data_IF_423932279566
#
_entry.id   IF_423932279566
#
_cell.length_a   1.000
_cell.length_b   1.000
_cell.length_c   1.000
_cell.angle_alpha   90.00
_cell.angle_beta   90.00
_cell.angle_gamma   90.00
#
_symmetry.space_group_name_H-M   'P 1'
#
loop_
_entity.id
_entity.type
_entity.pdbx_description
1 polymer ?
#
# COMPACT_ATOMS: atom_id res chain seq x y z
N UNK A 1 -14.65 3.42 48.33
CA UNK A 1 -13.97 2.47 47.83
C UNK A 1 -15.06 2.07 46.19
N UNK A 2 -14.83 2.25 44.98
CA UNK A 2 -13.84 2.59 44.44
C UNK A 2 -12.86 2.04 43.94
N UNK A 3 -14.27 1.21 42.89
CA UNK A 3 -12.92 0.09 41.59
C UNK A 3 -12.97 0.54 40.40
N UNK A 4 -12.38 0.71 39.99
CA UNK A 4 -12.33 1.61 38.69
C UNK A 4 -12.15 0.74 37.72
N UNK A 5 -13.18 -0.04 37.07
CA UNK A 5 -12.96 -0.94 35.86
C UNK A 5 -12.67 -0.21 34.76
N UNK A 6 -11.04 -0.73 34.49
CA UNK A 6 -10.21 -0.24 33.48
C UNK A 6 -10.75 0.22 31.51
N UNK A 7 -10.68 1.37 31.51
CA UNK A 7 -11.23 1.87 30.23
C UNK A 7 -10.33 1.21 29.20
N UNK A 8 -11.46 0.20 28.78
CA UNK A 8 -10.87 -0.01 27.42
C UNK A 8 -10.64 1.14 26.34
N UNK A 9 -9.43 1.38 25.98
CA UNK A 9 -8.99 2.21 24.99
C UNK A 9 -9.33 1.89 23.63
N UNK A 10 -10.29 2.71 23.35
CA UNK A 10 -11.08 2.73 21.89
C UNK A 10 -10.08 3.57 21.17
N UNK A 11 -9.76 2.47 20.35
CA UNK A 11 -9.37 2.77 19.17
C UNK A 11 -10.59 2.71 18.77
N UNK A 12 -10.84 4.43 17.98
CA UNK A 12 -12.36 4.76 17.46
C UNK A 12 -12.11 3.85 16.21
N UNK A 13 -12.96 2.80 16.35
CA UNK A 13 -13.27 1.87 15.17
C UNK A 13 -14.43 3.14 14.17
N UNK A 14 -13.86 3.46 12.92
CA UNK A 14 -14.75 4.16 12.11
C UNK A 14 -15.22 2.74 11.67
N UNK A 15 -16.78 3.43 11.98
CA UNK A 15 -18.22 2.58 11.37
C UNK A 15 -18.06 2.26 9.88
N UNK A 16 -18.60 0.85 9.65
CA UNK A 16 -18.53 0.38 8.06
C UNK A 16 -19.03 1.39 7.46
N UNK A 17 -20.29 2.40 7.81
CA UNK A 17 -21.06 3.19 7.13
C UNK A 17 -20.38 4.61 6.51
N UNK A 18 -19.82 4.97 7.62
CA UNK A 18 -18.87 6.36 7.37
C UNK A 18 -17.72 5.70 6.25
N UNK A 19 -17.49 4.85 6.08
CA UNK A 19 -16.34 4.63 5.15
C UNK A 19 -16.91 4.33 4.15
N UNK A 20 -17.75 3.50 3.97
CA UNK A 20 -19.09 3.61 2.41
C UNK A 20 -19.36 4.34 1.66
N UNK A 21 -19.88 5.32 3.02
CA UNK A 21 -20.52 6.73 2.48
C UNK A 21 -19.17 7.79 1.74
N UNK A 22 -17.90 7.55 2.77
CA UNK A 22 -16.87 8.71 2.27
C UNK A 22 -16.36 8.20 0.46
N UNK A 23 -16.69 6.61 0.38
CA UNK A 23 -15.98 5.85 -1.27
C UNK A 23 -16.82 6.18 -1.91
N UNK A 24 -18.21 6.41 -1.65
CA UNK A 24 -19.39 6.79 -2.51
C UNK A 24 -19.45 8.18 -2.34
N UNK A 25 -18.60 9.06 -2.53
CA UNK A 25 -19.19 10.43 -2.61
C UNK A 25 -18.45 10.99 -3.96
N UNK A 26 -18.93 11.88 -4.72
CA UNK A 26 -19.12 11.70 -6.28
C UNK A 26 -18.13 13.13 -6.43
N UNK A 27 -17.48 12.96 -6.86
CA UNK A 27 -16.47 14.08 -7.72
C UNK A 27 -16.82 15.09 -7.75
N UNK A 28 -18.37 15.55 -7.83
CA UNK A 28 -19.20 17.03 -8.19
C UNK A 28 -19.23 17.18 -6.94
N UNK A 29 -19.59 16.35 -5.71
CA UNK A 29 -19.55 17.38 -4.55
C UNK A 29 -18.36 17.79 -3.84
N UNK A 30 -16.80 17.40 -4.06
CA UNK A 30 -15.44 18.21 -3.94
C UNK A 30 -15.22 18.79 -5.13
N UNK A 31 -15.10 18.44 -6.29
CA UNK A 31 -14.21 19.50 -7.09
C UNK A 31 -14.88 20.57 -8.01
N UNK A 32 -14.78 21.22 -8.76
CA UNK A 32 -14.83 22.59 -9.22
C UNK A 32 -13.81 23.10 -10.28
N UNK A 33 -14.35 22.70 -11.46
CA UNK A 33 -13.18 23.64 -12.66
C UNK A 33 -13.57 24.58 -13.36
N UNK A 34 -12.64 25.68 -14.11
CA UNK A 34 -12.84 26.50 -14.55
C UNK A 34 -13.98 26.70 -15.82
N UNK A 35 -14.58 27.59 -15.82
CA UNK A 35 -15.34 27.48 -16.88
C UNK A 35 -14.92 26.63 -18.61
N UNK A 36 -13.45 27.12 -18.84
CA UNK A 36 -12.39 26.78 -19.71
C UNK A 36 -12.09 25.08 -19.67
N UNK A 37 -12.60 24.27 -18.53
CA UNK A 37 -12.49 23.21 -18.00
C UNK A 37 -10.75 23.18 -17.82
N UNK A 38 -9.85 23.87 -18.12
CA UNK A 38 -8.23 23.89 -17.66
C UNK A 38 -7.68 23.76 -16.58
N UNK A 39 -8.58 24.36 -15.33
CA UNK A 39 -7.91 24.35 -14.51
C UNK A 39 -9.02 23.75 -12.94
N UNK A 40 -8.50 23.44 -11.79
CA UNK A 40 -9.11 23.78 -10.78
C UNK A 40 -9.72 24.51 -10.19
N UNK A 41 -10.88 25.06 -9.35
CA UNK A 41 -11.23 26.25 -8.73
C UNK A 41 -11.27 25.72 -6.95
N UNK A 42 -11.88 24.31 -7.27
CA UNK A 42 -11.73 23.84 -5.41
C UNK A 42 -11.77 22.77 -5.34
N UNK A 43 -10.84 22.22 -4.95
CA UNK A 43 -10.94 22.67 -3.33
C UNK A 43 -9.84 23.89 -3.39
N UNK A 44 -9.99 24.63 -2.08
CA UNK A 44 -9.25 25.89 -2.36
C UNK A 44 -6.74 25.13 -2.46
N UNK A 45 -7.00 23.75 -2.06
CA UNK A 45 -5.22 23.52 -1.76
C UNK A 45 -5.11 23.12 -3.75
N UNK A 46 -5.94 22.98 -4.19
CA UNK A 46 -5.69 22.65 -5.68
C UNK A 46 -6.21 23.61 -6.56
N UNK A 47 -6.71 25.21 -6.07
CA UNK A 47 -6.74 26.18 -7.13
C UNK A 47 -5.61 26.62 -8.08
N UNK A 48 -6.12 26.41 -9.14
CA UNK A 48 -5.18 26.88 -10.42
C UNK A 48 -4.52 25.88 -10.64
N UNK A 49 -4.77 24.12 -10.06
CA UNK A 49 -3.82 23.33 -10.67
C UNK A 49 -4.58 22.77 -12.46
N UNK A 50 -3.73 22.12 -13.00
CA UNK A 50 -4.35 22.15 -14.38
C UNK A 50 -4.75 20.69 -14.42
N UNK A 51 -6.10 20.50 -14.90
CA UNK A 51 -6.71 18.72 -15.14
C UNK A 51 -6.33 18.07 -15.66
N UNK A 52 -5.91 18.60 -17.30
CA UNK A 52 -4.69 17.45 -18.09
C UNK A 52 -3.79 17.16 -17.22
N UNK A 53 -2.92 16.31 -17.55
CA UNK A 53 -1.08 15.84 -17.13
C UNK A 53 -0.47 17.25 -17.42
N UNK A 54 0.48 17.20 -16.56
CA UNK A 54 1.07 18.40 -17.43
C UNK A 54 2.38 17.83 -17.90
N UNK A 55 3.07 18.41 -18.22
CA UNK A 55 4.56 17.86 -19.39
C UNK A 55 5.51 18.83 -18.38
N UNK A 56 6.66 18.90 -19.09
CA UNK A 56 7.90 19.42 -18.53
C UNK A 56 8.02 20.71 -19.54
N UNK A 57 7.08 20.96 -20.17
CA UNK A 57 7.09 22.25 -21.29
C UNK A 57 5.92 23.03 -21.30
N UNK A 58 4.95 22.14 -20.02
CA UNK A 58 4.10 23.33 -19.60
C UNK A 58 4.11 24.33 -18.97
N UNK A 59 3.28 25.23 -19.29
CA UNK A 59 2.98 26.75 -18.57
C UNK A 59 2.87 26.75 -16.85
N UNK A 60 2.43 25.46 -16.32
CA UNK A 60 2.22 25.51 -15.42
C UNK A 60 3.81 24.72 -14.35
N UNK A 61 4.18 24.09 -15.29
CA UNK A 61 5.83 23.75 -15.20
C UNK A 61 6.93 24.63 -14.22
N UNK A 62 7.51 24.19 -13.22
CA UNK A 62 8.70 25.04 -12.36
C UNK A 62 9.53 24.45 -12.72
N UNK A 63 10.66 25.31 -13.53
CA UNK A 63 12.01 24.38 -13.83
C UNK A 63 12.63 23.98 -12.61
N UNK A 64 12.68 24.03 -10.95
CA UNK A 64 13.52 23.49 -10.29
C UNK A 64 12.81 22.19 -9.54
N UNK A 65 11.57 21.88 -10.40
CA UNK A 65 11.00 20.52 -9.95
C UNK A 65 11.82 19.46 -10.57
N UNK A 66 11.95 18.59 -9.46
CA UNK A 66 12.70 17.08 -10.50
C UNK A 66 11.88 16.12 -11.53
N UNK A 67 12.17 16.06 -12.35
CA UNK A 67 11.56 15.43 -13.44
C UNK A 67 10.98 14.22 -13.29
N UNK A 68 10.00 13.83 -13.79
CA UNK A 68 9.43 12.96 -13.68
C UNK A 68 10.25 11.88 -14.84
N UNK A 69 9.97 12.54 -16.26
CA UNK A 69 10.85 11.33 -17.14
C UNK A 69 11.81 11.38 -17.00
N UNK A 70 12.88 11.87 -16.73
CA UNK A 70 14.52 11.98 -16.11
C UNK A 70 14.63 10.39 -14.80
N UNK A 71 12.99 10.34 -14.14
CA UNK A 71 13.33 9.41 -13.05
C UNK A 71 13.12 8.39 -13.61
N UNK A 72 12.08 8.32 -14.26
CA UNK A 72 11.44 7.48 -15.39
C UNK A 72 12.62 6.09 -16.15
N UNK A 73 12.84 7.60 -17.25
CA UNK A 73 14.50 6.83 -17.90
C UNK A 73 16.14 6.49 -17.11
N UNK A 74 15.70 5.91 -15.77
CA UNK A 74 16.23 5.16 -14.80
C UNK A 74 16.43 3.69 -14.90
N UNK A 75 15.17 3.73 -15.13
CA UNK A 75 14.89 2.13 -14.94
C UNK A 75 15.44 1.20 -15.19
N UNK A 76 16.44 1.41 -16.42
CA UNK A 76 16.77 0.39 -17.40
C UNK A 76 18.48 0.43 -16.22
N UNK A 77 19.03 1.37 -15.91
CA UNK A 77 20.32 1.48 -15.16
C UNK A 77 19.98 0.87 -13.78
N UNK A 78 19.01 1.04 -12.74
CA UNK A 78 18.85 0.26 -11.77
C UNK A 78 18.58 -1.18 -12.21
N UNK A 79 17.86 -1.73 -13.24
CA UNK A 79 17.68 -2.97 -13.50
C UNK A 79 19.16 -3.74 -13.64
N UNK A 80 19.98 -3.13 -14.68
CA UNK A 80 21.35 -2.93 -14.55
C UNK A 80 21.81 -3.38 -13.10
N UNK A 81 21.71 -2.40 -12.46
CA UNK A 81 22.62 -2.51 -11.13
C UNK A 81 21.82 -3.66 -10.39
N UNK A 82 20.98 -3.96 -9.85
CA UNK A 82 20.42 -5.38 -9.45
C UNK A 82 20.77 -6.93 -10.17
N UNK A 83 20.89 -6.27 -11.40
CA UNK A 83 21.80 -7.32 -12.08
C UNK A 83 23.53 -7.77 -11.03
N UNK A 84 24.04 -6.99 -11.45
CA UNK A 84 25.54 -6.71 -11.02
C UNK A 84 25.56 -6.96 -9.41
N UNK A 85 25.06 -6.53 -8.63
CA UNK A 85 24.52 -7.09 -7.66
C UNK A 85 24.00 -8.24 -6.93
N UNK A 86 23.70 -8.81 -7.87
CA UNK A 86 22.89 -10.68 -7.76
C UNK A 86 24.34 -11.27 -8.08
N UNK A 87 24.57 -10.66 -9.19
CA UNK A 87 25.97 -11.53 -9.29
C UNK A 87 27.08 -11.74 -8.15
N UNK A 88 27.59 -10.04 -7.22
CA UNK A 88 28.27 -10.39 -6.54
C UNK A 88 28.41 -11.15 -5.70
N UNK A 89 26.85 -10.84 -4.61
CA UNK A 89 26.23 -11.43 -3.99
C UNK A 89 26.33 -13.61 -4.20
N UNK A 90 25.60 -13.74 -5.13
CA UNK A 90 26.17 -14.91 -5.83
C UNK A 90 28.15 -14.88 -5.90
N UNK A 91 28.73 -14.82 -5.79
CA UNK A 91 30.48 -14.99 -5.47
C UNK A 91 30.44 -14.77 -4.29
N UNK A 92 30.15 -14.09 -3.22
CA UNK A 92 30.26 -14.03 -1.69
C UNK A 92 29.33 -13.52 -0.71
N UNK A 93 28.25 -15.28 -1.06
CA UNK A 93 26.98 -15.13 0.32
C UNK A 93 27.02 -14.64 1.09
N UNK A 94 28.48 -14.99 1.85
CA UNK A 94 28.15 -14.68 3.46
C UNK A 94 29.11 -13.26 3.58
N UNK A 95 28.54 -12.43 2.79
CA UNK A 95 28.84 -10.73 2.70
C UNK A 95 27.74 -10.23 2.93
N UNK A 96 27.54 -9.73 4.20
CA UNK A 96 25.81 -8.85 4.39
C UNK A 96 25.67 -7.18 3.90
N UNK A 97 26.82 -6.96 3.27
CA UNK A 97 26.86 -5.63 2.61
C UNK A 97 27.01 -6.05 1.00
N UNK A 98 26.73 -7.45 0.69
CA UNK A 98 25.99 -7.31 -0.67
C UNK A 98 24.89 -7.80 -0.70
N UNK A 99 24.32 -8.70 0.30
CA UNK A 99 22.97 -9.19 0.79
C UNK A 99 22.04 -8.09 0.65
N UNK A 100 22.68 -6.75 1.19
CA UNK A 100 22.40 -5.19 1.51
C UNK A 100 21.93 -4.76 0.46
N UNK A 101 22.77 -4.49 -0.47
CA UNK A 101 23.07 -3.62 -1.75
C UNK A 101 21.97 -4.55 -3.02
N UNK A 102 21.90 -6.09 -2.89
CA UNK A 102 21.36 -6.48 -3.59
C UNK A 102 19.96 -6.15 -3.56
N UNK A 103 19.31 -6.02 -2.09
CA UNK A 103 18.53 -5.78 -1.63
C UNK A 103 17.83 -4.65 -1.70
N UNK A 104 18.23 -3.74 -1.73
CA UNK A 104 18.58 -2.52 -2.14
C UNK A 104 18.22 -2.63 -3.71
N UNK A 105 18.66 -2.78 -4.86
CA UNK A 105 18.31 -2.49 -5.80
C UNK A 105 17.54 -3.20 -6.28
N UNK A 106 17.23 -4.55 -5.72
CA UNK A 106 15.99 -5.48 -6.10
C UNK A 106 14.48 -4.18 -5.55
N UNK A 107 14.33 -3.75 -4.46
CA UNK A 107 13.73 -2.63 -3.84
C UNK A 107 13.52 -1.50 -4.47
N UNK A 108 14.30 -0.86 -5.15
CA UNK A 108 14.24 0.07 -6.11
C UNK A 108 13.76 0.15 -7.57
N UNK A 109 14.21 -1.26 -8.25
CA UNK A 109 13.27 -2.08 -9.52
C UNK A 109 11.89 -2.12 -8.87
N UNK A 110 11.45 -2.66 -7.70
CA UNK A 110 10.30 -2.67 -7.43
C UNK A 110 9.42 -1.40 -7.06
N UNK A 111 9.93 -0.84 -6.66
CA UNK A 111 9.77 0.64 -6.95
C UNK A 111 9.11 1.73 -8.09
N UNK A 112 10.34 1.22 -8.78
CA UNK A 112 10.26 1.95 -9.96
C UNK A 112 9.09 1.55 -11.06
N UNK A 113 8.96 0.21 -11.13
CA UNK A 113 7.91 -0.88 -11.90
C UNK A 113 6.62 0.03 -11.46
N UNK A 114 6.00 -0.03 -9.77
CA UNK A 114 4.63 0.44 -9.36
C UNK A 114 4.72 2.30 -9.16
N UNK A 115 6.15 3.05 -9.60
CA UNK A 115 5.65 4.21 -9.99
C UNK A 115 4.97 4.25 -11.42
N UNK A 116 6.28 3.80 -12.60
CA UNK A 116 5.38 3.76 -13.59
C UNK A 116 3.90 3.06 -14.20
N UNK A 117 3.86 2.06 -13.22
CA UNK A 117 2.94 1.75 -13.58
C UNK A 117 1.28 2.63 -13.21
N UNK A 118 1.75 3.67 -12.28
CA UNK A 118 1.16 4.76 -11.74
C UNK A 118 0.80 6.11 -12.62
N UNK A 119 1.85 6.59 -12.91
CA UNK A 119 2.77 7.92 -13.37
C UNK A 119 3.28 8.08 -14.84
N UNK A 120 3.50 6.65 -15.21
CA UNK A 120 4.26 6.27 -16.49
C UNK A 120 3.51 7.26 -17.63
N UNK A 121 3.98 7.40 -19.15
CA UNK A 121 3.60 8.12 -20.23
C UNK A 121 2.07 8.11 -20.30
N UNK A 122 1.12 6.56 -20.16
CA UNK A 122 0.33 6.26 -20.52
C UNK A 122 -0.87 6.72 -19.36
N UNK A 123 -0.73 7.23 -18.25
CA UNK A 123 -1.28 7.30 -17.22
C UNK A 123 -1.36 9.09 -17.39
N UNK A 124 -2.82 9.24 -16.58
CA UNK A 124 -3.10 10.66 -16.46
C UNK A 124 -2.56 11.64 -15.58
N UNK A 125 -1.76 10.92 -14.07
CA UNK A 125 -1.50 11.81 -13.14
C UNK A 125 0.08 12.03 -13.33
N UNK A 126 0.39 12.97 -12.51
CA UNK A 126 1.67 13.66 -12.45
C UNK A 126 1.46 14.08 -11.09
N UNK A 127 2.61 13.74 -10.48
CA UNK A 127 3.09 13.93 -8.57
C UNK A 127 2.90 15.69 -8.51
N UNK A 128 3.55 16.55 -9.06
CA UNK A 128 3.43 18.31 -9.33
C UNK A 128 2.12 18.10 -9.36
N UNK A 129 0.84 17.50 -9.84
CA UNK A 129 -0.35 17.80 -9.67
C UNK A 129 -1.31 17.32 -8.27
N UNK A 130 -1.27 16.98 -7.33
CA UNK A 130 -1.38 16.49 -6.09
C UNK A 130 -1.98 17.74 -5.85
N UNK A 131 -1.65 19.33 -5.69
CA UNK A 131 -1.57 20.03 -4.80
C UNK A 131 -1.61 21.32 -5.96
N UNK A 132 -1.71 22.46 -5.39
CA UNK A 132 -1.50 23.48 -6.33
C UNK A 132 0.21 24.41 -6.30
N UNK A 133 0.34 24.97 -7.26
CA UNK A 133 2.02 25.07 -7.11
C UNK A 133 2.36 25.78 -6.00
N UNK A 134 1.33 26.70 -5.30
CA UNK A 134 1.87 27.64 -4.41
C UNK A 134 2.14 27.06 -3.13
N UNK A 135 1.63 25.44 -2.83
CA UNK A 135 1.80 24.52 -2.04
C UNK A 135 2.91 23.48 -2.24
N UNK A 136 3.44 23.26 -3.09
CA UNK A 136 4.63 22.18 -3.85
C UNK A 136 5.64 23.26 -2.92
N UNK A 137 6.67 22.03 -2.19
CA UNK A 137 7.83 22.32 -2.56
C UNK A 137 8.94 22.83 -3.56
N UNK A 138 10.39 23.64 -3.62
CA UNK A 138 10.93 23.72 -4.58
C UNK A 138 11.53 23.03 -5.76
N UNK A 139 11.56 21.42 -5.05
CA UNK A 139 11.92 20.37 -6.14
C UNK A 139 10.95 19.42 -6.63
N UNK A 140 9.76 19.85 -6.07
CA UNK A 140 8.34 19.01 -5.69
C UNK A 140 8.13 17.90 -5.38
N UNK A 141 7.37 17.56 -6.18
CA UNK A 141 6.94 16.12 -5.38
C UNK A 141 7.58 14.40 -6.59
N UNK A 142 8.33 14.55 -7.35
CA UNK A 142 8.98 13.81 -8.02
C UNK A 142 9.76 12.92 -7.52
N UNK A 143 10.27 13.00 -6.07
CA UNK A 143 10.88 12.02 -5.61
C UNK A 143 10.42 10.46 -5.35
N UNK A 144 11.59 9.59 -5.67
CA UNK A 144 11.34 8.14 -5.33
C UNK A 144 10.17 7.56 -4.19
N UNK A 145 10.91 7.85 -3.31
CA UNK A 145 9.87 7.36 -1.75
C UNK A 145 8.43 8.04 -1.48
N UNK A 146 8.35 9.30 -2.14
CA UNK A 146 7.13 9.91 -2.19
C UNK A 146 6.19 9.23 -3.08
N UNK A 147 6.49 9.46 -4.28
CA UNK A 147 5.99 8.20 -5.44
C UNK A 147 5.28 7.25 -5.63
N UNK A 148 6.41 6.37 -4.89
CA UNK A 148 6.30 5.36 -4.93
C UNK A 148 5.19 5.01 -3.68
N UNK A 149 4.94 5.42 -2.15
CA UNK A 149 3.96 6.13 -1.51
C UNK A 149 2.57 6.21 -1.90
N UNK A 150 2.86 7.20 -3.27
CA UNK A 150 1.41 7.83 -3.36
C UNK A 150 1.05 6.71 -4.59
N UNK A 151 1.72 5.82 -5.51
CA UNK A 151 1.85 5.14 -6.33
C UNK A 151 0.72 3.81 -5.73
N UNK A 152 1.33 2.99 -4.56
CA UNK A 152 0.59 1.99 -3.33
C UNK A 152 -0.39 2.63 -3.10
N UNK A 153 -1.06 3.90 -2.76
CA UNK A 153 -2.33 4.36 -2.19
C UNK A 153 -3.39 3.87 -3.49
N UNK A 154 -2.85 4.59 -4.94
CA UNK A 154 -3.83 4.52 -6.01
C UNK A 154 -3.60 3.31 -6.31
N UNK A 155 -2.68 2.33 -6.52
CA UNK A 155 -2.95 1.08 -6.53
C UNK A 155 -3.91 0.24 -5.42
N UNK A 156 -4.16 0.66 -4.50
CA UNK A 156 -5.32 -0.13 -3.52
C UNK A 156 -6.03 0.68 -3.72
N UNK A 157 -6.74 2.08 -4.20
CA UNK A 157 -7.53 2.53 -4.58
C UNK A 157 -8.31 1.83 -5.94
N UNK A 158 -7.64 1.61 -6.64
CA UNK A 158 -7.70 1.07 -8.25
C UNK A 158 -8.67 -0.01 -7.92
N UNK A 159 -8.23 -0.51 -6.92
CA UNK A 159 -9.15 -1.94 -6.28
C UNK A 159 -11.06 -1.91 -6.35
N UNK A 160 -10.71 -0.85 -5.09
CA UNK A 160 -11.88 -0.30 -4.78
C UNK A 160 -12.63 0.23 -5.85
N UNK A 161 -12.05 1.09 -6.96
CA UNK A 161 -12.64 1.27 -8.30
C UNK A 161 -13.53 0.40 -8.98
N UNK A 162 -12.67 -0.57 -9.30
CA UNK A 162 -12.87 -1.66 -10.66
C UNK A 162 -13.84 -2.29 -9.54
N UNK A 163 -14.14 -2.62 -8.08
CA UNK A 163 -15.53 -2.89 -7.65
C UNK A 163 -16.58 -2.45 -7.71
N UNK A 164 -16.95 -0.94 -8.05
CA UNK A 164 -17.53 0.14 -8.28
C UNK A 164 -18.31 0.58 -6.86
N UNK A 165 -17.00 0.55 -5.91
CA UNK A 165 -17.29 1.24 -4.58
C UNK A 165 -17.19 2.00 -4.35
N UNK A 166 -15.65 2.28 -5.13
CA UNK A 166 -15.21 4.27 -5.00
C UNK A 166 -15.80 4.54 -6.20
N UNK A 167 -16.70 5.90 -5.91
CA UNK A 167 -17.10 6.47 -6.72
C UNK A 167 -16.07 7.94 -7.51
N UNK A 168 -15.24 7.75 -7.34
CA UNK A 168 -14.13 8.92 -7.80
C UNK A 168 -13.10 8.25 -8.30
N UNK A 169 -12.02 9.11 -9.59
CA UNK A 169 -11.02 8.28 -9.72
C UNK A 169 -10.26 8.33 -8.70
N UNK A 170 -9.28 6.89 -8.49
CA UNK A 170 -8.10 6.86 -7.41
C UNK A 170 -7.16 8.13 -6.60
N UNK A 171 -6.86 8.74 -7.99
CA UNK A 171 -6.06 10.10 -7.57
C UNK A 171 -6.84 10.87 -7.14
N UNK A 172 -8.25 11.34 -7.91
CA UNK A 172 -8.87 12.67 -6.97
C UNK A 172 -9.18 12.28 -5.75
N UNK A 173 -9.70 10.61 -5.33
CA UNK A 173 -10.01 10.25 -3.85
C UNK A 173 -8.87 11.26 -3.06
N UNK A 174 -7.55 10.49 -3.45
CA UNK A 174 -6.49 10.83 -2.76
C UNK A 174 -5.80 12.32 -2.75
N UNK A 175 -6.25 12.96 -3.59
CA UNK A 175 -6.24 14.51 -3.14
C UNK A 175 -6.91 15.06 -2.84
N UNK A 176 -8.70 14.38 -2.61
CA UNK A 176 -9.39 14.77 -1.53
C UNK A 176 -8.85 14.73 -0.17
N UNK A 177 -8.35 13.55 0.07
CA UNK A 177 -8.19 12.99 1.47
C UNK A 177 -6.74 14.34 1.86
N UNK A 178 -6.20 14.11 1.21
CA UNK A 178 -4.84 14.95 1.52
C UNK A 178 -5.36 16.99 1.26
N UNK A 179 -6.44 16.91 0.77
CA UNK A 179 -7.14 18.44 0.62
C UNK A 179 -7.98 18.92 1.75
N UNK A 180 -8.58 18.00 2.49
CA UNK A 180 -8.91 17.96 3.81
C UNK A 180 -7.72 18.09 4.94
N UNK A 181 -6.80 17.19 4.72
CA UNK A 181 -5.63 17.23 6.09
C UNK A 181 -5.19 18.50 5.72
N UNK A 182 -5.01 18.99 4.63
CA UNK A 182 -4.36 20.81 4.38
C UNK A 182 -4.88 21.31 5.07
N UNK A 183 -6.59 21.55 5.17
CA UNK A 183 -7.75 22.04 5.47
C UNK A 183 -7.35 22.34 6.92
N UNK A 184 -7.48 21.44 7.51
CA UNK A 184 -7.78 20.87 8.93
C UNK A 184 -5.88 21.74 9.76
N UNK A 185 -4.93 21.62 8.94
CA UNK A 185 -3.54 22.49 9.41
C UNK A 185 -3.63 23.73 8.99
N UNK A 186 -4.31 23.98 7.98
CA UNK A 186 -4.01 25.79 7.67
C UNK A 186 -5.26 26.69 8.53
N UNK A 187 -4.46 27.59 9.35
CA UNK A 187 -5.80 28.60 9.95
C UNK A 187 -6.06 29.64 9.46
N UNK A 188 -5.03 30.13 8.24
CA UNK A 188 -5.75 31.11 7.29
C UNK A 188 -5.51 30.44 5.97
N UNK A 189 -6.33 31.18 4.85
CA UNK A 189 -6.51 30.75 3.47
C UNK A 189 -5.03 31.58 2.69
N UNK A 190 -4.11 32.22 2.91
CA UNK A 190 -2.75 32.10 2.42
C UNK A 190 -1.66 31.48 2.80
N UNK A 191 -1.83 30.54 3.93
CA UNK A 191 -0.86 29.62 4.12
C UNK A 191 -0.43 28.86 2.93
N UNK A 192 0.91 28.15 2.89
CA UNK A 192 1.33 27.87 2.26
C UNK A 192 1.87 26.49 2.50
N UNK A 193 1.60 25.52 1.65
CA UNK A 193 1.36 23.79 1.54
C UNK A 193 3.16 23.26 2.11
N UNK A 194 4.05 24.60 1.36
CA UNK A 194 5.14 23.75 0.81
C UNK A 194 6.22 22.90 1.84
N UNK A 195 5.97 23.85 2.86
CA UNK A 195 6.45 22.98 4.07
C UNK A 195 6.03 21.73 4.56
N UNK A 196 4.67 21.49 4.86
CA UNK A 196 3.72 20.19 4.69
C UNK A 196 3.41 19.42 3.64
N UNK A 197 3.59 19.65 2.96
CA UNK A 197 2.96 18.71 1.88
C UNK A 197 3.47 17.33 1.68
N UNK A 198 4.57 17.15 2.15
CA UNK A 198 5.28 16.22 1.94
C UNK A 198 4.81 15.00 3.26
N UNK A 199 5.24 15.99 4.67
CA UNK A 199 4.63 15.16 5.56
C UNK A 199 3.39 14.57 5.69
N UNK A 200 2.78 15.65 5.21
CA UNK A 200 1.07 14.83 4.74
C UNK A 200 0.88 13.92 3.82
N UNK A 201 1.20 13.75 2.52
CA UNK A 201 1.81 12.34 2.31
C UNK A 201 2.23 11.59 3.06
N UNK A 202 3.35 11.95 3.36
CA UNK A 202 3.96 10.33 4.87
C UNK A 202 3.14 10.09 4.77
N UNK A 203 2.54 11.24 6.23
CA UNK A 203 1.19 10.58 7.27
C UNK A 203 -0.11 10.20 7.00
N UNK A 204 -0.55 10.48 5.90
CA UNK A 204 -1.69 9.59 5.26
C UNK A 204 -1.56 8.70 4.38
N UNK A 205 0.17 8.05 3.99
CA UNK A 205 0.64 7.33 3.66
C UNK A 205 0.94 6.32 4.31
N UNK A 206 1.47 6.04 5.60
CA UNK A 206 2.02 5.65 6.19
C UNK A 206 1.21 4.33 6.93
N UNK A 207 1.48 3.43 6.36
CA UNK A 207 0.96 2.07 7.15
C UNK A 207 1.79 1.78 8.30
N UNK A 208 0.79 1.33 9.28
CA UNK A 208 1.52 1.44 10.79
C UNK A 208 2.52 0.41 10.86
N UNK A 209 3.51 0.55 10.14
CA UNK A 209 4.87 -0.84 10.43
C UNK A 209 5.84 0.04 11.55
N UNK A 210 5.32 1.16 12.00
CA UNK A 210 6.38 1.53 12.98
C UNK A 210 5.88 1.08 14.19
N UNK A 211 6.65 0.63 15.13
CA UNK A 211 7.07 -0.37 16.33
C UNK A 211 5.93 0.34 17.63
N UNK A 212 5.95 1.41 17.40
CA UNK A 212 4.82 2.04 18.31
C UNK A 212 3.18 1.71 18.44
N UNK A 213 3.20 0.66 19.28
CA UNK A 213 1.60 0.30 19.26
C UNK A 213 0.44 1.58 19.47
N UNK A 214 1.26 3.18 19.57
CA UNK A 214 -0.20 4.14 20.08
C UNK A 214 0.02 4.58 18.93
N UNK A 215 0.74 4.92 17.64
CA UNK A 215 0.96 5.97 16.78
C UNK A 215 -1.19 5.75 16.07
N UNK A 216 -1.99 6.88 16.41
CA UNK A 216 -2.82 7.29 15.50
C UNK A 216 -2.89 7.16 14.60
N UNK A 217 -3.36 6.76 13.08
CA UNK A 217 -3.69 7.39 12.09
C UNK A 217 -3.94 8.15 11.69
N UNK A 218 -3.48 9.56 10.80
CA UNK A 218 -3.66 10.62 10.93
C UNK A 218 -5.16 10.47 10.41
N UNK A 219 -5.22 9.62 9.08
CA UNK A 219 -6.56 9.42 8.24
C UNK A 219 -7.18 7.91 8.80
N UNK A 220 -7.88 7.88 9.74
CA UNK A 220 -8.47 6.31 10.04
C UNK A 220 -9.62 5.69 8.82
N UNK A 221 -10.47 6.75 8.21
CA UNK A 221 -11.25 6.13 7.14
C UNK A 221 -10.29 5.83 5.93
N UNK A 222 -9.87 7.05 5.35
CA UNK A 222 -8.90 6.21 4.30
C UNK A 222 -7.95 4.99 5.02
N UNK A 223 -7.64 4.67 5.91
CA UNK A 223 -7.12 3.65 6.48
C UNK A 223 -7.86 2.38 6.39
N UNK A 224 -9.25 2.48 6.85
CA UNK A 224 -10.40 1.64 6.71
C UNK A 224 -10.43 1.19 4.97
N UNK A 225 -10.82 1.76 4.63
CA UNK A 225 -10.42 2.14 2.78
C UNK A 225 -9.67 0.91 2.38
N UNK A 226 -8.44 1.33 2.30
CA UNK A 226 -7.29 0.59 2.03
C UNK A 226 -7.30 -0.75 2.95
N UNK A 227 -8.00 -0.74 4.10
CA UNK A 227 -7.65 -2.10 4.63
C UNK A 227 -9.13 -3.28 4.04
N UNK A 228 -10.34 -2.35 3.11
CA UNK A 228 -11.19 -3.13 2.68
C UNK A 228 -10.44 -3.71 1.47
N UNK A 229 -9.64 -2.64 0.56
CA UNK A 229 -9.15 -3.17 -0.30
C UNK A 229 -8.09 -4.16 -0.14
N UNK A 230 -7.63 -4.34 0.84
CA UNK A 230 -6.57 -5.63 1.19
C UNK A 230 -7.18 -6.85 1.38
N UNK A 231 -8.98 -6.81 2.04
CA UNK A 231 -9.93 -7.31 2.22
C UNK A 231 -9.71 -8.87 0.23
N UNK A 232 -9.92 -7.15 -0.33
CA UNK A 232 -10.41 -8.07 -1.97
C UNK A 232 -9.06 -8.62 -2.78
N UNK A 233 -8.10 -8.22 -2.32
CA UNK A 233 -6.53 -8.39 -2.47
C UNK A 233 -6.47 -10.11 -2.06
N UNK A 234 -6.72 -10.43 -0.48
CA UNK A 234 -6.44 -11.38 -0.16
C UNK A 234 -5.20 -10.93 1.16
N UNK A 235 -4.88 -9.63 1.05
CA UNK A 235 -3.53 -9.06 1.37
C UNK A 235 -3.58 -8.93 3.21
N UNK A 236 -4.96 -8.95 3.92
CA UNK A 236 -4.87 -8.95 5.64
C UNK A 236 -4.39 -8.65 6.11
N UNK A 237 -3.28 -9.94 6.02
CA UNK A 237 -2.06 -10.15 7.08
C UNK A 237 -0.96 -9.15 7.44
N UNK A 238 -0.81 -8.57 6.12
CA UNK A 238 0.13 -7.46 6.17
C UNK A 238 0.05 -5.94 6.89
N UNK A 239 -1.46 -6.20 7.46
CA UNK A 239 -1.68 -4.55 8.00
C UNK A 239 -2.53 -5.41 9.60
N UNK A 240 -1.58 -6.48 9.69
CA UNK A 240 -1.35 -7.29 10.82
C UNK A 240 -0.42 -6.42 12.06
N UNK A 241 -0.72 -6.42 12.98
CA UNK A 241 0.11 -5.90 14.31
C UNK A 241 1.12 -7.41 14.74
N UNK A 242 2.53 -7.24 15.07
CA UNK A 242 3.22 -8.66 15.46
C UNK A 242 2.55 -9.01 16.49
N UNK A 243 1.51 -10.13 16.69
CA UNK A 243 1.11 -10.70 17.95
C UNK A 243 -0.43 -10.84 18.02
N UNK A 244 -0.83 -10.31 16.73
CA UNK A 244 -2.42 -10.70 16.78
C UNK A 244 -2.55 -11.77 16.13
N UNK A 245 -3.05 -12.59 16.71
CA UNK A 245 -2.91 -14.27 16.99
C UNK A 245 -4.57 -14.41 17.11
N UNK A 246 -5.69 -13.57 16.78
CA UNK A 246 -6.44 -13.67 16.61
C UNK A 246 -7.55 -14.28 15.19
N UNK A 247 -7.93 -15.48 15.42
CA UNK A 247 -8.92 -16.14 14.46
C UNK A 247 -9.66 -15.19 13.74
N UNK A 248 -9.31 -15.85 12.02
CA UNK A 248 -10.53 -15.14 10.90
C UNK A 248 -11.70 -15.77 11.11
N UNK A 249 -13.07 -15.33 11.73
CA UNK A 249 -13.86 -15.23 11.50
C UNK A 249 -14.42 -14.80 10.41
N UNK A 250 -14.06 -15.19 9.08
CA UNK A 250 -14.78 -15.45 7.60
C UNK A 250 -16.37 -14.56 8.00
N UNK A 251 -16.35 -13.49 7.46
CA UNK A 251 -17.94 -13.02 7.35
C UNK A 251 -18.68 -14.50 6.70
N UNK A 252 -19.55 -15.36 7.17
CA UNK A 252 -20.20 -16.08 6.09
C UNK A 252 -21.08 -15.74 5.73
N UNK A 253 -21.47 -14.94 4.47
CA UNK A 253 -22.78 -14.75 3.79
C UNK A 253 -23.97 -16.26 4.51
N UNK A 254 -24.78 -15.50 4.50
CA UNK A 254 -25.85 -16.71 5.72
C UNK A 254 -26.34 -17.25 4.16
N UNK A 255 -26.37 -18.55 4.14
CA UNK A 255 -27.22 -19.80 3.08
C UNK A 255 -27.44 -20.60 4.56
N UNK A 256 -28.67 -20.83 4.67
CA UNK A 256 -29.45 -21.48 5.59
C UNK A 256 -29.46 -22.68 5.21
N UNK A 257 -28.89 -23.97 6.12
CA UNK A 257 -29.04 -25.18 6.04
C UNK A 257 -27.99 -25.82 6.98
N UNK A 258 -28.31 -26.40 8.02
CA UNK A 258 -28.40 -27.93 8.60
C UNK A 258 -26.60 -27.87 9.84
N UNK A 259 -27.00 -28.16 10.82
CA UNK A 259 -26.28 -28.04 12.07
C UNK A 259 -25.14 -29.06 11.56
N UNK A 260 -24.72 -29.06 12.85
CA UNK A 260 -23.47 -30.07 13.35
C UNK A 260 -22.72 -29.84 14.58
N UNK A 261 -23.22 -30.20 15.99
CA UNK A 261 -23.10 -30.46 17.30
C UNK A 261 -21.26 -30.28 17.47
N UNK A 262 -21.31 -29.91 18.56
CA UNK A 262 -19.88 -30.03 19.30
C UNK A 262 -19.97 -30.89 19.90
N UNK A 263 -18.70 -31.50 20.18
CA UNK A 263 -18.48 -31.92 21.32
C UNK A 263 -16.93 -31.40 21.91
N UNK A 264 -16.98 -31.23 22.93
CA UNK A 264 -15.95 -30.83 24.19
C UNK A 264 -16.02 -32.20 24.79
N UNK A 265 -14.32 -32.23 24.83
CA UNK A 265 -14.10 -33.16 25.94
C UNK A 265 -12.87 -32.66 26.28
N UNK A 266 -13.59 -31.85 27.58
CA UNK A 266 -12.41 -31.87 28.73
C UNK A 266 -11.63 -32.76 29.81
N UNK A 267 -10.63 -32.74 30.29
CA UNK A 267 -9.91 -33.50 31.47
C UNK A 267 -8.93 -34.84 31.09
N UNK A 268 -7.94 -35.30 31.53
CA UNK A 268 -7.39 -34.79 32.89
C UNK A 268 -5.36 -34.98 33.00
N UNK A 269 -4.89 -33.92 33.63
CA UNK A 269 -3.79 -34.66 33.86
C UNK A 269 -3.66 -35.47 34.93
N UNK A 270 -2.05 -36.19 35.01
CA UNK A 270 -1.35 -35.98 36.30
C UNK A 270 0.04 -36.05 35.44
N UNK A 271 1.12 -35.35 36.73
CA UNK A 271 2.41 -35.48 36.67
C UNK A 271 2.98 -36.58 37.86
N UNK A 272 4.54 -36.67 38.06
CA UNK A 272 5.42 -36.67 37.12
C UNK A 272 6.30 -38.19 36.84
N UNK A 273 7.36 -38.72 36.56
CA UNK A 273 8.40 -39.21 36.79
C UNK A 273 9.54 -38.97 35.97
N UNK A 274 10.70 -38.75 36.15
CA UNK A 274 12.01 -38.40 35.30
C UNK A 274 12.81 -39.31 34.69
N UNK A 275 12.94 -39.23 33.47
CA UNK A 275 13.85 -39.80 32.90
C UNK A 275 14.99 -39.41 31.88
N UNK A 276 15.54 -38.99 32.06
CA UNK A 276 16.61 -37.95 30.92
C UNK A 276 17.10 -39.00 29.69
N UNK A 277 17.56 -38.06 28.83
CA UNK A 277 18.11 -38.05 27.72
C UNK A 277 17.82 -39.59 26.93
N UNK A 278 17.25 -39.28 25.67
CA UNK A 278 17.47 -39.89 24.34
C UNK A 278 16.22 -39.30 23.31
N UNK A 279 16.66 -38.58 22.91
CA UNK A 279 16.14 -37.93 21.40
C UNK A 279 16.60 -36.93 20.13
N UNK A 280 17.84 -37.06 20.33
CA UNK A 280 18.95 -36.42 19.59
C UNK A 280 19.29 -36.56 18.29
N UNK A 281 18.24 -37.51 18.37
CA UNK A 281 19.33 -38.91 17.21
C UNK A 281 17.90 -39.00 15.84
N UNK A 282 16.33 -38.38 16.54
CA UNK A 282 15.18 -38.61 15.10
C UNK A 282 14.51 -37.44 14.81
N UNK A 283 16.06 -36.24 14.81
CA UNK A 283 15.77 -34.72 14.31
C UNK A 283 16.38 -34.69 13.12
N UNK A 284 17.65 -35.57 12.79
CA UNK A 284 18.23 -35.64 11.62
C UNK A 284 17.83 -36.23 10.19
N UNK A 285 17.19 -37.24 10.42
CA UNK A 285 16.77 -37.56 9.34
C UNK A 285 15.65 -36.84 8.39
N UNK A 286 14.70 -36.57 9.28
CA UNK A 286 13.61 -36.26 9.14
C UNK A 286 13.79 -34.73 7.95
N UNK A 287 15.07 -34.08 8.34
CA UNK A 287 15.37 -32.60 7.57
C UNK A 287 16.53 -33.26 5.79
N UNK A 288 16.64 -34.58 6.02
CA UNK A 288 17.39 -34.86 4.76
C UNK A 288 16.40 -35.56 3.50
N UNK A 289 15.10 -36.20 3.94
CA UNK A 289 13.79 -36.60 3.73
C UNK A 289 13.02 -35.41 2.59
N UNK A 290 13.41 -34.05 3.16
CA UNK A 290 12.36 -32.92 2.42
C UNK A 290 13.16 -31.84 1.36
N UNK A 291 14.53 -32.45 0.57
CA UNK A 291 15.05 -32.23 -0.47
C UNK A 291 14.88 -32.06 -1.65
N UNK A 292 13.55 -32.89 -2.11
CA UNK A 292 12.95 -33.65 -3.67
C UNK A 292 11.23 -32.97 -3.74
N UNK A 293 11.12 -31.70 -3.36
CA UNK A 293 9.51 -31.26 -2.99
C UNK A 293 10.13 -29.75 -4.52
N UNK A 294 9.93 -29.92 -5.26
CA UNK A 294 9.67 -28.41 -6.09
C UNK A 294 8.91 -27.36 -5.61
N UNK A 295 9.94 -26.22 -5.58
CA UNK A 295 9.76 -25.23 -5.08
C UNK A 295 8.24 -24.56 -5.72
N UNK A 296 7.30 -24.33 -4.87
CA UNK A 296 5.81 -23.89 -5.91
C UNK A 296 5.91 -21.65 -5.68
N UNK A 297 6.31 -21.67 -6.68
CA UNK A 297 6.88 -20.23 -7.02
C UNK A 297 6.75 -20.34 -8.60
N UNK A 298 5.64 -20.15 -8.89
CA UNK A 298 5.32 -19.73 -10.56
C UNK A 298 4.58 -19.09 -10.74
N UNK A 299 5.93 -17.31 -10.94
CA UNK A 299 5.45 -16.54 -11.60
C UNK A 299 4.82 -16.73 -13.17
N UNK A 300 3.97 -15.48 -13.42
CA UNK A 300 2.88 -15.18 -13.96
C UNK A 300 3.52 -15.59 -15.48
N UNK A 301 4.75 -16.06 -15.93
CA UNK A 301 5.19 -16.64 -17.20
C UNK A 301 4.83 -18.00 -16.60
N UNK A 302 4.87 -19.17 -15.82
CA UNK A 302 4.04 -20.38 -15.53
C UNK A 302 2.90 -20.52 -16.07
N UNK A 303 1.70 -19.57 -15.40
CA UNK A 303 0.39 -19.73 -15.94
C UNK A 303 0.30 -19.46 -17.55
N UNK A 304 1.12 -18.56 -18.34
CA UNK A 304 0.98 -18.43 -19.29
C UNK A 304 1.87 -19.63 -20.42
N UNK A 305 2.31 -20.55 -19.98
CA UNK A 305 3.07 -21.62 -20.49
C UNK A 305 1.62 -22.35 -20.12
N UNK A 306 1.09 -22.79 -19.19
CA UNK A 306 0.19 -23.54 -19.17
C UNK A 306 -1.33 -23.29 -19.98
N UNK A 307 -1.24 -22.08 -19.72
CA UNK A 307 -2.47 -21.98 -21.10
C UNK A 307 -2.13 -22.20 -22.60
N UNK A 308 -1.16 -21.70 -23.01
CA UNK A 308 -0.53 -22.67 -24.18
C UNK A 308 -0.11 -24.02 -24.26
N UNK A 309 -0.18 -24.82 -23.71
CA UNK A 309 -0.46 -26.35 -23.81
C UNK A 309 -1.71 -26.87 -23.42
N UNK A 310 -2.75 -26.18 -22.80
CA UNK A 310 -3.80 -26.04 -23.40
C UNK A 310 -4.61 -26.15 -23.87
N UNK A 311 -4.56 -25.02 -24.68
CA UNK A 311 -4.74 -24.87 -25.98
C UNK A 311 -4.13 -25.45 -27.38
N UNK A 312 -3.17 -26.41 -27.50
CA UNK A 312 -2.76 -27.26 -28.08
C UNK A 312 -2.67 -28.51 -27.86
N UNK A 313 -3.19 -28.90 -26.28
CA UNK A 313 -3.98 -30.23 -26.31
C UNK A 313 -5.21 -30.61 -27.12
N UNK A 314 -5.98 -29.37 -27.30
CA UNK A 314 -7.59 -29.43 -27.99
C UNK A 314 -7.69 -29.21 -29.76
N UNK A 315 -6.29 -29.91 -30.54
CA UNK A 315 -6.47 -29.33 -31.53
C UNK A 315 -6.00 -31.21 -31.81
#
# INVERSE_FOLDING_TARGET
>A
MGDQSLAYSHETAVSYEAVTEMLRTPWSDVYRISPDGQKYISPQCLNGTAVQKITEDSDYWVLRWFSLEAYLAQEDSEEKKKRESKEQYRINPHNKDLAKKHKLHMDNVSKQRKIREIFGHDSPYHPNQLVSKHHLPAEGLCEQELMYKLACKVSDLRVLHDKGELAMDPWDFLRWRIAKKMQSMFTMSAQSGRDVVKRIVFSICEDSGSKSASKIYEDPTLRAAIIRSAGYQGRLASFRKPGDKSRITKTKTNTAGMGRIIQRRSKVDPIPSALSRQSALSRTDKRQKRSTQPSTYGGVNAYRAQQQQRDNARL
#
